data_IF_452540645691
#
_entry.id   IF_452540645691
#
_cell.length_a   1.000
_cell.length_b   1.000
_cell.length_c   1.000
_cell.angle_alpha   90.00
_cell.angle_beta   90.00
_cell.angle_gamma   90.00
#
_symmetry.space_group_name_H-M   'P 1'
#
loop_
_entity.id
_entity.type
_entity.pdbx_description
1 polymer ?
#
# COMPACT_ATOMS: atom_id res chain seq x y z
N UNK A 1 1.32 31.81 -63.07
CA UNK A 1 2.77 31.14 -62.45
C UNK A 1 2.40 30.95 -60.91
N UNK A 2 0.71 31.54 -60.18
CA UNK A 2 1.42 32.01 -58.89
C UNK A 2 0.64 31.38 -58.63
N UNK A 3 -0.61 30.88 -58.67
CA UNK A 3 -1.91 30.88 -58.07
C UNK A 3 -1.71 28.95 -57.87
N UNK A 4 -1.20 27.97 -58.30
CA UNK A 4 -0.54 26.36 -58.00
C UNK A 4 0.76 26.47 -57.16
N UNK A 5 1.40 27.48 -56.55
CA UNK A 5 2.65 27.49 -55.90
C UNK A 5 1.96 28.11 -54.30
N UNK A 6 0.70 28.74 -54.48
CA UNK A 6 -0.03 29.12 -53.17
C UNK A 6 -0.92 27.41 -52.55
N UNK A 7 -0.92 27.18 -53.34
CA UNK A 7 -2.11 26.17 -52.69
C UNK A 7 -1.19 24.47 -52.15
N UNK A 8 0.11 24.68 -52.81
CA UNK A 8 1.46 23.91 -52.44
C UNK A 8 1.54 24.58 -51.50
N UNK A 9 2.01 25.15 -50.90
CA UNK A 9 2.45 25.98 -49.81
C UNK A 9 0.96 26.22 -48.81
N UNK A 10 -0.17 26.13 -48.99
CA UNK A 10 -1.48 25.70 -47.87
C UNK A 10 -1.42 24.38 -47.15
N UNK A 11 -0.73 23.36 -48.57
CA UNK A 11 -1.01 22.09 -47.63
C UNK A 11 0.12 21.76 -46.78
N UNK A 12 1.26 22.52 -47.26
CA UNK A 12 2.57 22.44 -46.49
C UNK A 12 2.57 22.72 -45.07
N UNK A 13 2.32 24.05 -45.20
CA UNK A 13 1.27 24.58 -43.28
C UNK A 13 0.54 23.58 -42.93
N UNK A 14 -0.30 23.39 -43.33
CA UNK A 14 -1.27 22.41 -42.94
C UNK A 14 -0.97 21.22 -42.62
N UNK A 15 0.25 20.30 -42.84
CA UNK A 15 0.23 19.57 -42.61
C UNK A 15 1.42 19.41 -41.43
N UNK A 16 2.00 20.54 -41.68
CA UNK A 16 3.22 20.93 -40.09
C UNK A 16 2.40 21.36 -39.07
N UNK A 17 1.01 21.87 -39.13
CA UNK A 17 0.15 22.34 -37.90
C UNK A 17 -0.52 20.56 -37.32
N UNK A 18 -0.49 19.41 -38.30
CA UNK A 18 -1.03 18.38 -37.77
C UNK A 18 0.62 17.62 -37.02
N UNK A 19 1.40 17.62 -37.90
CA UNK A 19 2.12 17.15 -37.65
C UNK A 19 2.90 17.75 -36.21
N UNK A 20 2.91 18.38 -35.93
CA UNK A 20 3.59 19.21 -34.11
C UNK A 20 2.28 19.00 -33.37
N UNK A 21 1.30 18.28 -33.24
CA UNK A 21 0.36 17.84 -32.34
C UNK A 21 1.09 16.59 -31.45
N UNK A 22 1.90 16.10 -31.77
CA UNK A 22 2.43 14.75 -30.61
C UNK A 22 3.03 15.07 -29.58
N UNK A 23 2.79 16.59 -28.78
CA UNK A 23 3.09 16.67 -27.80
C UNK A 23 2.70 15.30 -26.68
N UNK A 24 3.49 14.27 -26.55
CA UNK A 24 3.24 13.30 -25.47
C UNK A 24 2.92 13.58 -24.10
N UNK A 25 2.04 13.60 -23.75
CA UNK A 25 1.66 13.95 -22.31
C UNK A 25 2.48 12.75 -21.42
N UNK A 26 3.90 13.29 -21.52
CA UNK A 26 4.20 12.96 -19.82
C UNK A 26 4.28 13.35 -19.17
N UNK A 27 2.91 12.43 -17.79
CA UNK A 27 2.50 12.59 -16.64
C UNK A 27 3.92 11.88 -16.05
N UNK A 28 4.89 12.37 -15.85
CA UNK A 28 5.89 11.67 -14.61
C UNK A 28 5.35 11.72 -12.99
N UNK A 29 4.35 10.71 -13.24
CA UNK A 29 4.16 9.80 -12.12
C UNK A 29 5.40 9.69 -11.47
N UNK A 30 6.20 10.56 -10.05
CA UNK A 30 7.02 10.37 -9.47
C UNK A 30 6.11 9.47 -8.74
N UNK A 31 6.36 8.28 -8.54
CA UNK A 31 6.02 7.05 -7.97
C UNK A 31 7.19 7.19 -6.45
N UNK A 32 6.87 8.21 -5.55
CA UNK A 32 8.01 7.98 -4.40
C UNK A 32 7.26 6.72 -3.47
N UNK A 33 8.21 5.76 -3.70
CA UNK A 33 7.87 4.19 -2.85
C UNK A 33 8.91 4.57 -2.19
N UNK A 34 8.14 5.11 -0.72
CA UNK A 34 8.97 5.34 0.23
C UNK A 34 9.69 4.41 1.17
N UNK A 35 10.80 3.80 0.77
CA UNK A 35 11.03 2.63 1.53
C UNK A 35 10.91 2.43 3.37
N UNK A 36 9.97 1.07 3.32
CA UNK A 36 9.15 1.35 4.95
C UNK A 36 10.39 0.90 5.66
N UNK A 37 12.06 0.58 5.23
CA UNK A 37 13.36 0.45 5.80
C UNK A 37 13.69 1.46 6.41
N UNK A 38 13.04 3.10 6.09
CA UNK A 38 13.70 4.21 7.08
C UNK A 38 13.08 4.25 8.29
N UNK A 39 11.81 3.30 8.54
CA UNK A 39 10.95 3.76 9.44
C UNK A 39 11.48 3.21 10.86
N UNK A 40 12.25 4.03 11.50
CA UNK A 40 12.84 3.14 12.62
C UNK A 40 11.68 3.09 13.50
N UNK A 41 11.33 1.87 14.03
CA UNK A 41 10.45 1.24 15.43
C UNK A 41 10.73 0.81 16.67
N UNK A 42 10.39 1.58 17.30
CA UNK A 42 10.21 1.54 18.52
C UNK A 42 9.52 0.82 19.28
N UNK A 43 10.04 -0.41 19.40
CA UNK A 43 9.46 -2.09 19.91
C UNK A 43 10.18 -2.30 21.49
N UNK A 44 9.97 -1.59 22.06
CA UNK A 44 10.39 -2.84 24.02
C UNK A 44 10.51 -3.77 24.00
N UNK A 45 11.63 -4.15 24.67
CA UNK A 45 11.36 -5.08 24.77
C UNK A 45 10.55 -6.26 25.38
N UNK A 46 9.83 -7.41 24.59
CA UNK A 46 8.80 -8.06 25.56
C UNK A 46 8.94 -8.31 26.63
N UNK A 47 8.76 -8.14 28.13
CA UNK A 47 8.67 -8.55 28.61
C UNK A 47 8.43 -10.37 28.84
N UNK A 48 9.07 -11.24 29.68
CA UNK A 48 8.81 -12.38 30.02
C UNK A 48 7.25 -12.59 30.43
N UNK A 49 6.86 -13.57 29.30
CA UNK A 49 5.05 -13.38 29.78
C UNK A 49 4.78 -14.46 30.81
N UNK A 50 3.88 -14.26 31.79
CA UNK A 50 3.74 -15.22 32.30
C UNK A 50 2.67 -16.31 31.86
N UNK A 51 3.00 -17.51 31.87
CA UNK A 51 2.41 -18.75 31.33
C UNK A 51 1.18 -19.21 32.17
N UNK A 52 -0.18 -19.11 32.33
CA UNK A 52 -1.24 -19.75 33.13
C UNK A 52 -1.63 -21.07 32.59
N UNK A 53 -1.75 -22.04 33.34
CA UNK A 53 -2.52 -23.28 32.53
C UNK A 53 -4.09 -23.14 33.75
N UNK A 54 -4.89 -22.94 32.13
CA UNK A 54 -5.99 -22.82 32.34
C UNK A 54 -6.90 -24.00 32.32
N UNK A 55 -6.35 -25.15 32.17
CA UNK A 55 -7.09 -26.53 32.15
C UNK A 55 -6.16 -27.42 32.77
N UNK A 56 -7.19 -28.40 33.55
CA UNK A 56 -6.41 -29.76 33.83
C UNK A 56 -7.58 -31.10 33.27
N UNK A 57 -6.82 -32.31 33.54
CA UNK A 57 -7.63 -33.66 32.79
C UNK A 57 -8.08 -34.16 34.39
N UNK A 58 -9.28 -34.03 34.06
CA UNK A 58 -9.88 -35.05 35.36
C UNK A 58 -10.72 -36.06 34.59
N UNK A 59 -10.37 -37.43 35.42
CA UNK A 59 -10.68 -38.90 33.88
C UNK A 59 -10.54 -39.21 33.05
N UNK A 60 -9.03 -37.89 31.96
CA UNK A 60 -8.62 -38.18 30.85
C UNK A 60 -9.39 -37.38 30.33
N UNK A 61 -10.69 -36.14 30.73
CA UNK A 61 -11.73 -35.22 29.89
C UNK A 61 -10.95 -33.92 30.40
N UNK A 62 -10.51 -33.28 29.23
CA UNK A 62 -10.25 -31.70 29.58
C UNK A 62 -11.37 -31.10 30.61
N UNK A 63 -10.84 -30.07 31.82
CA UNK A 63 -11.60 -29.48 32.23
C UNK A 63 -11.35 -28.02 32.65
N UNK A 64 -11.80 -27.31 32.11
CA UNK A 64 -11.53 -25.59 32.84
C UNK A 64 -11.05 -25.50 33.93
N UNK A 65 -9.95 -24.64 34.61
CA UNK A 65 -9.75 -24.35 35.66
C UNK A 65 -10.48 -22.79 35.53
N UNK A 66 -11.09 -22.54 36.78
CA UNK A 66 -11.24 -20.69 36.86
C UNK A 66 -9.84 -20.24 36.80
N UNK A 67 -9.94 -19.06 36.49
CA UNK A 67 -9.48 -18.16 36.41
C UNK A 67 -9.20 -16.88 37.16
N UNK A 68 -8.85 -16.48 38.34
CA UNK A 68 -8.59 -15.37 39.16
C UNK A 68 -7.94 -14.45 38.76
N UNK A 69 -8.67 -12.91 38.06
CA UNK A 69 -7.49 -11.97 37.92
C UNK A 69 -8.18 -11.08 38.73
N UNK A 70 -7.47 -10.77 39.89
CA UNK A 70 -8.02 -9.52 40.69
C UNK A 70 -9.19 -10.29 41.03
N UNK A 71 -10.04 -9.07 40.96
CA UNK A 71 -11.71 -9.42 41.57
C UNK A 71 -12.27 -9.72 40.11
N UNK A 72 -12.32 -9.84 39.01
CA UNK A 72 -12.69 -10.45 38.10
C UNK A 72 -12.29 -12.05 37.86
N UNK A 73 -13.62 -12.56 38.20
CA UNK A 73 -13.77 -13.91 37.90
C UNK A 73 -14.49 -14.08 36.78
N UNK A 74 -13.77 -14.80 35.43
CA UNK A 74 -14.23 -15.24 34.43
C UNK A 74 -14.24 -16.65 34.23
N UNK A 75 -15.22 -16.80 34.41
CA UNK A 75 -15.70 -18.63 33.93
C UNK A 75 -15.63 -18.22 31.91
N UNK A 76 -14.14 -19.25 31.59
CA UNK A 76 -14.13 -19.93 30.19
C UNK A 76 -15.07 -20.82 29.63
#
# INVERSE_FOLDING_TARGET
MGFHVKHLLVLFLSALLLAGRGGSSRDSEIQVVLDSSFLQKFVDQLPDMPRIQTYSFKNGVPVSNPLEIGMFKKKW
#
